data_IF_407436516811
#
_entry.id   IF_407436516811
#
_cell.length_a   1.000
_cell.length_b   1.000
_cell.length_c   1.000
_cell.angle_alpha   90.00
_cell.angle_beta   90.00
_cell.angle_gamma   90.00
#
_symmetry.space_group_name_H-M   'P 1'
#
loop_
_entity.id
_entity.type
_entity.pdbx_description
1 polymer ?
#
# COMPACT_ATOMS: atom_id res chain seq x y z
N UNK A 1 9.18 2.95 -7.62
CA UNK A 1 7.56 2.79 -8.16
C UNK A 1 6.72 3.91 -7.65
N UNK A 2 6.73 5.35 -7.97
CA UNK A 2 6.23 6.09 -7.31
C UNK A 2 4.32 6.11 -7.79
N UNK A 3 3.84 6.12 -6.95
CA UNK A 3 1.97 6.50 -7.46
C UNK A 3 1.58 5.71 -6.36
N UNK A 4 0.23 5.51 -6.80
CA UNK A 4 -1.32 4.87 -5.93
C UNK A 4 -1.51 4.13 -6.49
N UNK A 5 -1.27 2.85 -5.67
CA UNK A 5 -1.20 1.10 -5.91
C UNK A 5 -2.46 0.15 -4.80
N UNK A 6 -3.52 0.36 -5.92
CA UNK A 6 -4.72 -0.42 -4.87
C UNK A 6 -4.23 -1.49 -4.99
N UNK A 7 -5.36 -2.51 -4.29
CA UNK A 7 -5.15 -3.67 -3.86
C UNK A 7 -6.64 -3.47 -3.41
N UNK A 8 -7.84 -4.80 -4.63
CA UNK A 8 -9.15 -4.79 -4.58
C UNK A 8 -9.18 -6.57 -4.22
N UNK A 9 -9.98 -6.54 -3.75
CA UNK A 9 -10.84 -8.07 -3.36
C UNK A 9 -11.81 -8.22 -2.43
N UNK A 10 -12.68 -9.16 -2.77
CA UNK A 10 -13.75 -9.69 -1.56
C UNK A 10 -13.06 -9.63 -0.30
N UNK A 11 -14.62 -9.42 1.04
CA UNK A 11 -13.49 -9.78 1.91
C UNK A 11 -13.18 -11.34 2.36
N UNK A 12 -11.88 -11.46 2.93
CA UNK A 12 -11.75 -12.42 3.19
C UNK A 12 -10.21 -12.75 1.91
N UNK A 13 -10.23 -12.49 0.85
CA UNK A 13 -9.74 -12.57 -0.27
C UNK A 13 -7.81 -12.41 0.22
N UNK A 14 -7.53 -11.83 1.03
CA UNK A 14 -6.05 -11.37 1.59
C UNK A 14 -5.51 -10.97 1.55
N UNK A 15 -6.14 -9.39 1.54
CA UNK A 15 -5.40 -8.03 1.21
C UNK A 15 -4.78 -7.65 2.42
N UNK A 16 -5.33 -7.75 3.32
CA UNK A 16 -4.79 -7.31 4.82
C UNK A 16 -3.06 -8.71 4.62
N UNK A 17 -3.81 -9.91 4.68
CA UNK A 17 -2.74 -10.30 4.75
C UNK A 17 -1.42 -9.94 4.20
N UNK A 18 -1.92 -9.68 3.19
CA UNK A 18 -0.58 -9.73 1.53
C UNK A 18 0.28 -8.36 2.61
N UNK A 19 -0.71 -7.20 3.03
CA UNK A 19 0.21 -5.88 3.22
C UNK A 19 1.13 -6.37 5.04
N UNK A 20 0.57 -7.04 5.58
CA UNK A 20 1.23 -7.39 6.75
C UNK A 20 2.61 -8.26 6.21
N UNK A 21 2.59 -9.18 5.26
CA UNK A 21 3.64 -9.72 4.30
C UNK A 21 4.69 -8.95 4.02
N UNK A 22 4.59 -7.88 2.84
CA UNK A 22 4.72 -7.33 2.55
C UNK A 22 5.44 -6.19 3.54
N UNK A 23 5.06 -5.96 4.49
CA UNK A 23 5.54 -4.89 5.69
C UNK A 23 6.47 -5.67 6.77
N UNK A 24 6.96 -6.96 6.49
CA UNK A 24 7.26 -7.62 7.66
C UNK A 24 6.36 -8.15 9.00
N UNK A 25 5.25 -7.82 9.06
CA UNK A 25 4.55 -7.84 10.00
C UNK A 25 4.06 -9.69 10.50
N UNK A 26 3.46 -9.82 9.28
CA UNK A 26 3.33 -11.44 9.62
C UNK A 26 4.75 -12.62 10.04
N UNK A 27 4.21 -13.60 10.77
CA UNK A 27 5.15 -14.71 10.92
C UNK A 27 5.53 -15.15 9.57
N UNK A 28 6.68 -15.42 9.41
CA UNK A 28 7.53 -15.64 8.05
C UNK A 28 6.89 -17.54 7.96
N UNK A 29 6.59 -17.89 9.42
CA UNK A 29 6.50 -19.44 9.23
C UNK A 29 5.03 -19.81 8.55
N UNK A 30 4.94 -20.56 6.81
CA UNK A 30 3.62 -20.30 6.21
C UNK A 30 3.63 -19.51 5.02
N UNK A 31 4.78 -18.60 5.21
CA UNK A 31 5.17 -17.43 3.73
C UNK A 31 6.00 -18.24 3.30
N UNK A 32 6.16 -18.31 1.65
CA UNK A 32 6.87 -18.38 0.53
C UNK A 32 7.24 -17.35 -0.90
N UNK A 33 8.07 -17.20 -1.16
CA UNK A 33 8.46 -15.74 -2.12
C UNK A 33 9.47 -15.13 -1.72
N UNK A 34 9.31 -13.86 -2.41
CA UNK A 34 10.72 -13.16 -2.13
C UNK A 34 9.95 -11.34 -2.47
N UNK A 35 10.84 -10.62 -1.29
CA UNK A 35 10.07 -9.41 -1.72
C UNK A 35 11.49 -8.52 -1.73
N UNK A 36 11.05 -7.90 -3.23
CA UNK A 36 12.44 -7.07 -3.44
C UNK A 36 11.72 -5.68 -3.19
N UNK A 37 13.23 -4.73 -2.71
CA UNK A 37 12.86 -3.51 -2.60
C UNK A 37 13.94 -2.63 -3.82
N UNK A 38 13.55 -1.46 -4.21
CA UNK A 38 14.34 -1.43 -5.38
C UNK A 38 15.24 -2.25 -6.35
N UNK A 39 14.72 -3.34 -6.66
CA UNK A 39 15.79 -4.66 -6.94
C UNK A 39 16.04 -5.30 -6.01
N UNK A 40 16.54 -4.85 -4.37
CA UNK A 40 16.86 -5.74 -3.43
C UNK A 40 16.54 -6.04 -2.56
N UNK A 41 17.09 -7.28 -2.33
CA UNK A 41 15.87 -8.26 -1.01
C UNK A 41 16.21 -6.88 0.24
N UNK A 42 14.58 -7.45 0.37
CA UNK A 42 14.39 -6.74 1.73
C UNK A 42 15.33 -7.14 2.86
N UNK A 43 15.58 -5.58 3.85
CA UNK A 43 16.25 -5.33 4.30
C UNK A 43 15.61 -6.19 5.92
N UNK A 44 16.37 -6.59 7.25
CA UNK A 44 15.49 -6.91 8.30
C UNK A 44 14.96 -5.79 9.27
N UNK A 45 15.29 -4.47 8.69
CA UNK A 45 15.09 -3.29 9.59
C UNK A 45 13.67 -2.45 8.20
N UNK A 46 13.27 -3.38 7.43
CA UNK A 46 12.14 -2.34 6.41
C UNK A 46 11.30 -2.31 7.09
N UNK A 47 10.89 -2.95 7.87
CA UNK A 47 9.50 -3.01 9.22
C UNK A 47 9.58 -1.11 9.77
N UNK A 48 11.47 -0.96 10.02
CA UNK A 48 11.36 0.68 10.47
C UNK A 48 11.20 1.48 9.69
N UNK A 49 11.51 1.47 8.14
CA UNK A 49 11.52 2.16 7.14
C UNK A 49 10.32 2.62 6.53
N UNK A 50 9.23 1.71 6.70
CA UNK A 50 8.10 2.01 5.77
C UNK A 50 7.17 2.64 6.58
N UNK A 51 6.10 3.12 6.25
CA UNK A 51 4.53 3.88 7.20
C UNK A 51 3.72 2.31 6.69
N UNK A 52 3.30 2.04 8.30
CA UNK A 52 2.21 1.24 7.99
C UNK A 52 0.99 1.84 8.98
N UNK A 53 -0.40 2.36 8.47
CA UNK A 53 -1.55 2.72 8.61
C UNK A 53 -2.34 1.33 8.59
N UNK A 54 -2.48 0.79 9.84
CA UNK A 54 -3.37 -0.15 10.46
C UNK A 54 -5.21 0.03 9.79
N UNK A 55 -6.20 -0.46 9.82
CA UNK A 55 -7.85 -0.40 9.42
C UNK A 55 -8.24 0.22 10.65
N UNK A 56 -7.69 0.02 12.02
CA UNK A 56 -8.46 0.72 13.01
C UNK A 56 -7.55 2.32 13.40
N UNK A 57 -8.31 3.07 13.72
CA UNK A 57 -7.36 4.37 13.68
C UNK A 57 -7.10 4.53 15.59
N UNK A 58 -5.11 4.07 15.43
CA UNK A 58 -4.74 3.83 16.90
C UNK A 58 -4.42 5.02 16.98
N UNK A 59 -4.99 6.14 17.82
CA UNK A 59 -4.03 7.34 18.62
C UNK A 59 -4.94 7.59 19.86
N UNK A 60 -4.24 7.92 21.03
CA UNK A 60 -4.64 8.58 22.02
C UNK A 60 -5.96 9.58 21.90
N UNK A 61 -6.74 9.50 22.85
CA UNK A 61 -7.99 10.00 22.40
C UNK A 61 -8.25 11.06 23.66
N UNK A 62 -6.88 11.45 24.28
CA UNK A 62 -7.19 12.20 25.06
C UNK A 62 -6.11 13.36 24.99
N UNK A 63 -4.91 12.94 24.13
CA UNK A 63 -4.16 14.12 23.69
C UNK A 63 -4.60 14.53 22.39
N UNK A 64 -4.16 15.96 21.69
CA UNK A 64 -4.41 16.39 20.65
C UNK A 64 -3.96 16.08 19.76
N UNK A 65 -4.12 15.86 18.47
CA UNK A 65 -3.43 15.74 17.08
C UNK A 65 -2.30 16.19 17.16
N UNK A 66 -2.02 17.51 17.85
CA UNK A 66 -0.63 17.72 17.76
C UNK A 66 0.42 17.14 18.72
N UNK A 67 0.07 16.85 19.76
CA UNK A 67 0.61 15.87 20.78
C UNK A 67 0.22 14.42 20.35
N UNK A 68 0.14 13.84 19.86
CA UNK A 68 -0.10 12.64 19.15
C UNK A 68 1.09 12.15 17.99
N UNK A 69 1.11 13.47 17.01
CA UNK A 69 2.34 13.60 16.11
C UNK A 69 3.50 13.42 16.80
N UNK A 70 3.85 14.75 17.87
CA UNK A 70 4.63 15.08 18.77
C UNK A 70 5.36 14.07 19.46
N UNK A 71 3.99 12.73 20.36
CA UNK A 71 4.54 11.61 20.70
C UNK A 71 4.95 10.30 19.63
N UNK A 72 4.47 10.20 18.87
CA UNK A 72 5.09 9.74 17.54
C UNK A 72 6.60 9.87 17.25
N UNK A 73 6.80 11.54 17.07
CA UNK A 73 8.31 11.64 16.92
C UNK A 73 8.92 11.69 17.63
N UNK A 74 8.62 12.09 19.14
CA UNK A 74 9.85 11.64 20.59
C UNK A 74 10.62 10.52 20.56
N UNK A 75 9.46 8.98 20.47
CA UNK A 75 9.63 8.05 20.01
C UNK A 75 10.57 7.42 19.20
N UNK A 76 10.05 7.96 17.81
CA UNK A 76 10.49 6.85 16.76
C UNK A 76 11.44 7.64 16.11
N UNK A 77 12.07 9.22 16.33
CA UNK A 77 13.41 9.67 15.50
C UNK A 77 14.13 9.82 16.60
N UNK A 78 15.38 9.90 15.76
CA UNK A 78 17.04 9.76 16.96
C UNK A 78 16.76 10.60 17.74
N UNK A 79 17.49 10.81 18.67
CA UNK A 79 17.82 11.57 19.62
C UNK A 79 18.96 13.13 18.82
N UNK A 80 19.92 12.84 17.88
CA UNK A 80 20.83 13.94 17.29
C UNK A 80 19.24 14.43 16.34
N UNK A 81 18.41 14.20 15.89
CA UNK A 81 17.45 15.50 15.92
C UNK A 81 17.04 16.26 16.78
N UNK A 82 17.48 17.47 16.15
CA UNK A 82 16.82 18.55 17.05
C UNK A 82 15.54 18.92 17.70
N UNK A 83 15.10 19.27 18.70
CA UNK A 83 13.64 19.48 19.01
C UNK A 83 12.96 20.92 18.25
N UNK A 84 13.95 21.58 17.56
CA UNK A 84 13.14 22.65 16.74
C UNK A 84 13.13 21.72 15.26
N UNK A 85 13.63 20.88 14.52
CA UNK A 85 13.87 19.62 13.46
C UNK A 85 12.11 19.08 13.87
N UNK A 86 12.76 18.63 15.14
CA UNK A 86 11.18 17.30 15.50
C UNK A 86 10.02 18.62 15.01
N UNK A 87 9.98 19.37 15.68
CA UNK A 87 8.60 20.24 15.60
C UNK A 87 8.44 20.84 14.55
N UNK A 88 9.31 21.49 13.43
CA UNK A 88 9.07 21.76 12.48
C UNK A 88 8.19 20.71 11.53
N UNK A 89 8.81 18.95 11.32
CA UNK A 89 8.22 18.24 10.86
C UNK A 89 6.74 18.06 11.02
N UNK A 90 6.72 18.09 12.19
CA UNK A 90 5.29 17.38 13.04
C UNK A 90 4.27 18.69 12.08
N UNK A 91 5.07 20.15 11.97
CA UNK A 91 3.57 21.69 11.70
C UNK A 91 3.88 20.80 9.83
N UNK A 92 4.83 20.70 9.22
CA UNK A 92 4.70 20.26 7.84
C UNK A 92 3.75 18.93 8.10
N UNK A 93 3.57 17.88 8.50
CA UNK A 93 2.48 16.65 8.60
C UNK A 93 1.24 17.15 8.42
N UNK A 94 0.98 18.20 9.50
CA UNK A 94 -0.08 19.04 9.85
C UNK A 94 -0.37 19.54 8.56
N UNK A 95 0.10 20.61 7.97
CA UNK A 95 -0.33 20.80 7.25
C UNK A 95 -0.49 20.39 5.64
N UNK A 96 0.49 19.16 5.20
CA UNK A 96 0.20 18.21 4.55
C UNK A 96 -0.61 17.35 4.45
N UNK A 97 -1.61 17.29 5.88
CA UNK A 97 -3.12 16.72 5.68
C UNK A 97 -4.15 17.48 6.17
N UNK A 98 -3.74 18.71 5.65
CA UNK A 98 -5.12 19.80 6.31
C UNK A 98 -5.67 19.66 7.57
N UNK A 99 -4.30 19.59 8.49
CA UNK A 99 -5.14 19.04 9.88
C UNK A 99 -5.33 20.28 10.73
N UNK A 100 -4.91 21.39 10.60
CA UNK A 100 -4.13 22.69 11.20
C UNK A 100 -5.89 23.37 12.27
N UNK A 101 -6.58 23.47 11.86
CA UNK A 101 -8.31 24.02 12.14
C UNK A 101 -8.07 23.19 13.35
N UNK A 102 -8.03 21.66 13.57
CA UNK A 102 -8.23 20.79 14.76
C UNK A 102 -6.91 20.48 15.56
N UNK A 103 -5.54 21.03 14.81
CA UNK A 103 -4.07 20.61 15.35
C UNK A 103 -4.18 20.24 17.30
N UNK A 104 -4.91 21.37 17.48
CA UNK A 104 -4.80 21.69 18.90
C UNK A 104 -6.06 21.02 19.51
N UNK A 105 -6.72 20.47 19.01
CA UNK A 105 -8.23 19.83 19.36
C UNK A 105 -7.16 18.61 20.12
N UNK A 106 -8.34 17.85 21.00
CA UNK A 106 -8.02 16.12 21.27
C UNK A 106 -8.56 15.54 20.56
N UNK A 107 -8.39 14.45 20.02
CA UNK A 107 -8.53 13.32 19.59
C UNK A 107 -9.83 12.97 19.66
N UNK A 108 -10.56 12.79 21.06
CA UNK A 108 -11.31 12.16 21.36
C UNK A 108 -11.58 10.95 21.87
N UNK A 109 -12.58 10.50 22.88
CA UNK A 109 -12.38 8.77 23.55
C UNK A 109 -14.10 8.17 22.36
N UNK A 110 -14.10 7.38 22.96
CA UNK A 110 -15.85 6.89 22.89
C UNK A 110 -16.63 7.64 23.69
N UNK A 111 -16.56 8.14 24.97
CA UNK A 111 -17.00 8.80 25.90
C UNK A 111 -16.47 10.47 25.99
N UNK A 112 -15.32 10.93 25.22
CA UNK A 112 -15.25 12.08 25.25
C UNK A 112 -15.55 12.51 23.71
N UNK A 113 -16.52 13.67 23.57
CA UNK A 113 -16.07 13.98 21.85
C UNK A 113 -15.03 14.75 21.60
N UNK A 114 -14.48 14.28 20.84
CA UNK A 114 -13.20 15.07 19.58
C UNK A 114 -13.06 15.43 18.17
N UNK A 115 -12.14 14.90 17.65
CA UNK A 115 -12.27 15.32 16.33
C UNK A 115 -12.93 14.20 15.15
N UNK A 116 -13.74 15.02 14.09
CA UNK A 116 -14.26 14.03 13.09
C UNK A 116 -13.78 12.52 12.84
N UNK A 117 -14.29 11.49 11.99
CA UNK A 117 -13.73 10.17 11.87
C UNK A 117 -12.58 10.51 10.56
N UNK A 118 -13.07 11.37 9.68
CA UNK A 118 -11.69 11.77 8.68
C UNK A 118 -10.83 12.58 9.25
N UNK A 119 -11.01 13.33 10.41
CA UNK A 119 -9.41 14.28 10.93
C UNK A 119 -8.82 12.93 12.01
N UNK A 120 -9.37 11.97 12.62
CA UNK A 120 -8.72 10.72 13.41
C UNK A 120 -8.00 10.06 12.22
N UNK A 121 -8.52 10.02 11.01
CA UNK A 121 -7.46 8.65 10.04
C UNK A 121 -6.36 9.80 9.77
N UNK A 122 -6.71 10.83 9.18
CA UNK A 122 -5.72 11.76 9.01
C UNK A 122 -4.76 11.85 10.38
N UNK A 123 -5.00 11.78 11.16
CA UNK A 123 -4.22 12.28 12.48
C UNK A 123 -3.30 10.69 12.57
N UNK A 124 -3.80 9.44 12.37
CA UNK A 124 -3.11 7.78 12.41
C UNK A 124 -2.11 8.21 11.12
N UNK A 125 -2.86 8.31 9.91
CA UNK A 125 -1.69 8.40 8.72
C UNK A 125 -0.50 9.43 9.01
N UNK A 126 -1.11 10.75 9.72
CA UNK A 126 -0.17 11.47 10.09
C UNK A 126 0.99 10.82 11.40
N UNK A 127 1.11 10.49 11.86
CA UNK A 127 1.80 9.47 13.13
C UNK A 127 2.97 8.50 12.25
N UNK A 128 2.23 8.03 10.85
CA UNK A 128 3.31 7.47 9.99
C UNK A 128 4.47 7.83 9.06
N UNK A 129 3.81 9.48 9.10
CA UNK A 129 4.22 10.32 7.74
C UNK A 129 5.24 11.40 8.26
N UNK A 130 5.08 11.36 9.78
CA UNK A 130 5.98 11.76 10.73
C UNK A 130 7.36 11.36 10.84
N UNK A 131 7.85 10.15 10.46
CA UNK A 131 8.74 9.39 9.98
C UNK A 131 9.34 9.74 8.37
N UNK A 132 8.54 10.64 7.95
CA UNK A 132 9.07 10.57 6.37
C UNK A 132 9.18 9.42 5.39
N UNK A 133 8.29 8.13 5.57
CA UNK A 133 8.37 7.20 4.49
C UNK A 133 8.18 7.18 3.11
N UNK A 134 9.34 6.78 2.43
CA UNK A 134 9.26 6.41 1.13
C UNK A 134 8.45 6.21 0.92
N UNK A 135 7.68 4.80 1.45
CA UNK A 135 6.55 3.98 1.09
C UNK A 135 5.49 3.74 2.16
N UNK A 136 4.67 4.17 1.65
CA UNK A 136 2.92 4.18 3.07
C UNK A 136 2.52 3.22 2.31
N UNK A 137 2.10 2.07 3.35
CA UNK A 137 1.12 1.05 3.26
C UNK A 137 -0.31 1.63 4.34
N UNK A 138 -1.16 1.20 3.46
CA UNK A 138 -2.94 1.56 4.34
C UNK A 138 -3.69 0.42 4.15
N UNK A 139 -3.99 -0.11 5.29
CA UNK A 139 -5.59 -1.26 5.69
C UNK A 139 -6.41 -0.24 5.48
N UNK A 140 -6.99 -0.51 4.60
CA UNK A 140 -8.76 -0.10 4.17
C UNK A 140 -8.68 1.46 4.89
N UNK A 141 -8.36 2.42 4.27
CA UNK A 141 -7.83 3.75 4.73
C UNK A 141 -9.16 4.64 4.56
N UNK A 142 -9.88 3.83 3.75
CA UNK A 142 -11.52 4.66 3.69
C UNK A 142 -12.90 3.89 4.45
N UNK A 143 -12.30 2.73 5.05
CA UNK A 143 -13.48 1.92 5.87
C UNK A 143 -13.91 3.10 6.91
N UNK A 144 -15.53 2.92 7.24
CA UNK A 144 -16.16 3.72 8.12
C UNK A 144 -16.35 5.11 7.65
N UNK A 145 -15.93 5.31 6.37
CA UNK A 145 -15.78 6.76 6.18
C UNK A 145 -17.00 7.34 5.16
N UNK A 146 -17.51 8.31 5.49
CA UNK A 146 -18.49 9.40 4.63
C UNK A 146 -17.50 9.29 3.23
N UNK A 147 -18.61 9.06 1.85
CA UNK A 147 -17.92 9.05 0.67
C UNK A 147 -17.06 10.69 0.31
N UNK A 148 -17.29 11.74 1.06
CA UNK A 148 -17.25 13.00 0.65
C UNK A 148 -15.43 13.12 1.41
N UNK A 149 -15.93 12.65 2.31
CA UNK A 149 -14.05 12.00 3.60
C UNK A 149 -13.36 11.12 3.11
N UNK A 150 -13.92 10.29 2.56
CA UNK A 150 -13.31 8.70 1.97
C UNK A 150 -11.89 9.71 0.54
N UNK A 151 -13.39 10.46 -0.39
CA UNK A 151 -12.77 10.94 -1.46
C UNK A 151 -11.38 11.73 -1.20
N UNK A 152 -11.51 12.59 0.18
CA UNK A 152 -10.63 13.62 0.46
C UNK A 152 -9.59 13.09 0.71
N UNK A 153 -8.92 12.72 1.65
CA UNK A 153 -8.24 11.19 1.65
C UNK A 153 -7.43 11.08 0.87
N UNK A 154 -8.29 9.85 0.14
CA UNK A 154 -7.77 9.53 -1.19
C UNK A 154 -7.17 10.33 -2.16
N UNK A 155 -7.70 12.29 -1.86
CA UNK A 155 -6.71 12.68 -2.68
C UNK A 155 -5.32 13.51 -2.19
N UNK A 156 -5.48 13.66 -1.10
CA UNK A 156 -4.82 13.61 0.11
C UNK A 156 -3.28 12.73 -0.29
N UNK A 157 -3.80 11.68 -0.01
CA UNK A 157 -2.85 10.52 -0.43
C UNK A 157 -2.26 10.21 -2.24
N UNK A 158 -2.73 10.81 -2.84
CA UNK A 158 -2.88 11.27 -4.55
C UNK A 158 -1.54 12.31 -4.56
N UNK A 159 -1.72 13.25 -3.44
CA UNK A 159 -0.84 14.46 -3.42
C UNK A 159 0.67 13.73 -2.93
N UNK A 160 0.73 13.31 -2.25
CA UNK A 160 1.82 12.44 -1.13
C UNK A 160 2.53 12.07 -2.20
N UNK A 161 1.59 11.18 -3.17
CA UNK A 161 2.61 9.97 -3.80
C UNK A 161 3.21 11.10 -5.08
N UNK A 162 2.39 11.97 -5.54
CA UNK A 162 3.10 12.71 -6.51
C UNK A 162 3.92 13.62 -6.55
N UNK A 163 4.36 13.79 -4.69
CA UNK A 163 5.60 13.98 -4.13
C UNK A 163 6.70 13.38 -3.97
N UNK A 164 6.83 12.15 -4.89
CA UNK A 164 8.23 10.78 -4.62
C UNK A 164 7.57 9.79 -3.56
N UNK A 165 6.52 9.92 -3.00
CA UNK A 165 6.40 8.77 -1.92
C UNK A 165 5.84 7.42 -3.17
N UNK A 166 6.09 6.06 -2.32
CA UNK A 166 4.92 5.17 -3.15
C UNK A 166 4.26 4.44 -2.15
N UNK A 167 2.54 4.80 -2.57
CA UNK A 167 1.64 4.68 -1.86
C UNK A 167 1.23 3.46 -2.02
N UNK A 168 0.74 2.09 -1.04
CA UNK A 168 -0.10 0.64 -1.30
C UNK A 168 -0.94 0.53 -0.50
N UNK A 169 -2.24 0.31 -0.79
CA UNK A 169 -3.25 0.09 0.07
C UNK A 169 -4.45 -0.53 -0.63
N UNK A 170 -4.38 -1.25 0.46
CA UNK A 170 -6.17 -2.11 0.33
C UNK A 170 -7.20 -1.18 0.30
N UNK A 171 -8.35 -1.54 -0.56
CA UNK A 171 -9.63 -1.00 -0.72
C UNK A 171 -10.77 -1.67 -1.11
N UNK A 172 -11.90 -2.13 -0.34
CA UNK A 172 -12.70 -2.84 -0.69
C UNK A 172 -13.54 -2.52 -1.84
N UNK A 173 -14.51 -1.44 -1.72
CA UNK A 173 -15.10 -0.90 -2.61
C UNK A 173 -15.33 0.76 -2.73
N UNK A 174 -14.09 0.99 -3.96
CA UNK A 174 -14.20 2.62 -4.16
C UNK A 174 -15.23 2.62 -5.42
N UNK A 175 -15.40 4.25 -5.05
CA UNK A 175 -16.47 4.87 -5.98
C UNK A 175 -15.37 5.47 -7.33
N UNK A 176 -16.49 5.35 -8.54
CA UNK A 176 -15.65 5.51 -9.50
C UNK A 176 -14.54 7.05 -9.21
N UNK A 177 -15.15 7.89 -8.77
CA UNK A 177 -13.65 9.20 -8.50
C UNK A 177 -13.05 8.69 -7.48
N UNK A 178 -12.68 7.76 -6.75
CA UNK A 178 -11.44 7.01 -6.23
C UNK A 178 -10.65 6.01 -7.02
N UNK A 179 -11.61 5.74 -7.60
CA UNK A 179 -10.83 4.64 -8.79
C UNK A 179 -10.04 5.06 -9.60
N UNK A 180 -10.29 6.51 -10.35
CA UNK A 180 -9.75 7.55 -10.70
C UNK A 180 -8.39 7.49 -10.55
N UNK A 181 -8.19 7.39 -9.67
CA UNK A 181 -6.98 8.24 -9.07
C UNK A 181 -5.68 6.94 -8.56
N UNK A 182 -5.93 5.94 -8.94
CA UNK A 182 -5.41 4.95 -9.11
C UNK A 182 -4.29 4.93 -10.19
N UNK A 183 -2.77 4.30 -9.75
CA UNK A 183 -2.23 4.34 -10.90
C UNK A 183 -2.07 2.44 -11.53
N UNK A 184 -1.85 1.85 -10.44
CA UNK A 184 -2.15 0.38 -10.54
C UNK A 184 -2.93 -0.16 -9.61
N UNK A 185 -3.50 -1.50 -9.61
CA UNK A 185 -4.31 -2.28 -9.03
C UNK A 185 -4.02 -4.04 -9.30
N UNK A 186 -3.95 -3.99 -7.92
CA UNK A 186 -4.17 -5.35 -7.83
C UNK A 186 -5.20 -6.02 -7.80
N UNK A 187 -5.67 -7.50 -8.16
CA UNK A 187 -7.10 -7.53 -7.73
C UNK A 187 -6.48 -9.31 -7.26
N UNK A 188 -6.94 -9.43 -6.16
CA UNK A 188 -6.97 -10.69 -5.53
C UNK A 188 -8.80 -11.29 -4.88
N UNK A 189 -8.51 -12.72 -5.14
CA UNK A 189 -9.64 -13.60 -5.26
C UNK A 189 -9.14 -15.10 -4.28
N UNK A 190 -9.87 -15.05 -3.37
CA UNK A 190 -8.70 -16.98 -2.34
C UNK A 190 -7.59 -16.75 -2.06
N UNK A 191 -6.96 -15.36 -1.51
CA UNK A 191 -5.41 -15.57 -1.61
C UNK A 191 -4.63 -16.01 -2.94
N UNK A 192 -4.72 -15.26 -4.14
CA UNK A 192 -4.62 -15.67 -5.65
C UNK A 192 -4.72 -14.20 -6.13
N UNK A 193 -3.39 -13.63 -6.84
CA UNK A 193 -3.44 -12.57 -7.31
C UNK A 193 -4.12 -12.77 -9.13
N UNK A 194 -5.38 -12.25 -8.78
CA UNK A 194 -6.44 -12.23 -11.00
C UNK A 194 -5.72 -11.26 -11.79
N UNK A 195 -5.35 -10.40 -11.15
CA UNK A 195 -4.61 -8.81 -12.48
C UNK A 195 -3.80 -8.14 -11.25
N UNK A 196 -3.02 -8.14 -11.83
CA UNK A 196 -2.01 -6.84 -11.37
C UNK A 196 -1.18 -5.66 -12.49
N UNK A 197 -1.84 -4.47 -12.89
CA UNK A 197 -1.38 -3.68 -13.82
C UNK A 197 -1.91 -2.71 -13.47
N UNK A 198 -2.22 -1.36 -14.68
CA UNK A 198 -2.75 -0.62 -14.91
C UNK A 198 -4.28 -0.55 -14.41
N UNK A 199 -4.39 0.64 -13.38
CA UNK A 199 -6.04 0.43 -13.23
C UNK A 199 -6.40 0.88 -14.41
N UNK A 200 -6.57 1.24 -15.22
CA UNK A 200 -7.09 1.63 -17.16
C UNK A 200 -7.13 0.02 -17.90
N UNK A 201 -6.19 -0.47 -17.27
CA UNK A 201 -6.25 -2.33 -18.30
C UNK A 201 -6.93 -3.11 -17.72
N UNK A 202 -7.86 -2.65 -16.34
CA UNK A 202 -8.42 -3.74 -16.01
C UNK A 202 -9.67 -4.19 -16.57
N UNK A 203 -10.59 -3.43 -17.58
CA UNK A 203 -11.55 -3.89 -17.96
C UNK A 203 -11.26 -4.29 -19.18
N UNK A 204 -10.37 -3.91 -20.07
CA UNK A 204 -10.10 -4.88 -21.41
C UNK A 204 -9.02 -6.06 -20.70
N UNK A 205 -8.69 -6.32 -20.09
CA UNK A 205 -8.12 -7.33 -19.55
C UNK A 205 -9.42 -8.23 -18.93
N UNK A 206 -10.60 -8.56 -18.61
CA UNK A 206 -11.58 -9.13 -18.49
C UNK A 206 -12.38 -9.39 -19.48
N UNK A 207 -12.30 -8.40 -20.34
CA UNK A 207 -13.39 -8.33 -21.74
C UNK A 207 -12.24 -9.49 -22.71
N UNK A 208 -10.83 -9.87 -22.41
CA UNK A 208 -10.58 -10.96 -23.05
C UNK A 208 -10.30 -12.59 -22.08
N UNK A 209 -11.41 -12.39 -21.67
CA UNK A 209 -12.14 -13.32 -20.83
C UNK A 209 -13.60 -13.37 -20.99
N UNK A 210 -14.19 -12.85 -21.99
CA UNK A 210 -15.59 -13.00 -21.65
C UNK A 210 -16.30 -12.17 -20.95
N UNK A 211 -16.07 -11.54 -20.19
CA UNK A 211 -16.59 -10.67 -19.11
C UNK A 211 -16.51 -8.98 -19.70
N UNK A 212 -18.14 -8.62 -19.59
CA UNK A 212 -18.16 -6.85 -20.33
C UNK A 212 -18.31 -6.34 -19.19
N UNK A 213 -18.16 -5.46 -19.29
CA UNK A 213 -18.77 -4.31 -17.85
C UNK A 213 -19.28 -3.33 -19.03
N UNK A 214 -20.80 -3.10 -18.52
CA UNK A 214 -21.57 -1.92 -19.13
C UNK A 214 -21.53 -0.71 -19.07
N UNK A 215 -21.82 0.16 -20.22
CA UNK A 215 -21.67 1.39 -20.19
C UNK A 215 -21.57 2.60 -19.17
N UNK A 216 -21.51 3.03 -18.68
CA UNK A 216 -21.46 3.62 -17.05
C UNK A 216 -20.98 3.07 -15.88
N UNK A 217 -20.80 1.66 -15.94
CA UNK A 217 -20.47 1.07 -14.85
C UNK A 217 -19.50 1.37 -14.09
N UNK A 218 -19.32 1.58 -13.00
CA UNK A 218 -18.31 1.37 -12.18
C UNK A 218 -17.27 0.37 -12.06
N UNK A 219 -15.82 0.20 -12.89
CA UNK A 219 -15.14 -0.15 -13.47
C UNK A 219 -14.70 -1.50 -12.18
N UNK A 220 -14.43 -0.56 -10.75
CA UNK A 220 -14.22 -1.12 -9.34
C UNK A 220 -15.35 -2.31 -8.94
N UNK A 221 -16.34 -1.92 -9.00
CA UNK A 221 -17.86 -2.60 -9.05
C UNK A 221 -17.92 -3.95 -9.52
N UNK A 222 -17.68 -3.52 -11.24
CA UNK A 222 -17.35 -4.69 -11.96
C UNK A 222 -16.85 -5.35 -11.63
N UNK A 223 -14.91 -5.02 -11.58
CA UNK A 223 -14.18 -6.00 -11.54
C UNK A 223 -13.98 -6.73 -9.69
N UNK A 224 -14.76 -6.47 -8.60
CA UNK A 224 -15.33 -7.13 -7.76
C UNK A 224 -16.64 -8.31 -8.08
N UNK A 225 -17.27 -7.89 -8.61
CA UNK A 225 -18.63 -8.55 -9.34
C UNK A 225 -18.08 -10.12 -10.19
N UNK A 226 -17.21 -9.91 -11.27
CA UNK A 226 -16.41 -10.79 -12.14
C UNK A 226 -15.50 -11.47 -10.77
N UNK A 227 -15.14 -10.85 -9.43
CA UNK A 227 -14.30 -12.00 -8.57
C UNK A 227 -14.95 -12.23 -7.95
N UNK A 228 -16.24 -12.43 -7.53
CA UNK A 228 -17.11 -12.91 -6.81
C UNK A 228 -17.61 -14.25 -7.70
N UNK A 229 -17.98 -14.05 -8.63
CA UNK A 229 -18.50 -14.77 -9.55
C UNK A 229 -17.07 -15.95 -9.71
N UNK A 230 -16.15 -15.84 -10.34
CA UNK A 230 -14.73 -16.52 -10.32
C UNK A 230 -13.94 -17.25 -9.30
N UNK A 231 -14.91 -16.64 -8.01
CA UNK A 231 -14.07 -17.08 -6.77
C UNK A 231 -15.33 -18.35 -6.42
N UNK A 232 -16.29 -18.23 -6.78
CA UNK A 232 -16.98 -19.71 -6.64
C UNK A 232 -16.60 -20.80 -7.75
N UNK A 233 -15.69 -20.46 -8.40
CA UNK A 233 -15.32 -21.50 -9.87
C UNK A 233 -13.64 -21.53 -9.77
N UNK A 234 -13.51 -22.75 -8.74
CA UNK A 234 -11.53 -22.99 -8.39
C UNK A 234 -10.66 -23.18 -10.34
N UNK A 235 -11.63 -23.72 -10.73
CA UNK A 235 -10.76 -23.77 -12.07
C UNK A 235 -10.30 -22.78 -12.99
N UNK A 236 -11.40 -21.69 -13.00
CA UNK A 236 -11.51 -20.16 -13.37
C UNK A 236 -10.01 -19.77 -13.07
N UNK A 237 -9.78 -19.61 -11.65
CA UNK A 237 -8.37 -19.09 -10.92
C UNK A 237 -7.56 -19.50 -11.18
N UNK A 238 -7.43 -20.96 -11.52
CA UNK A 238 -6.05 -21.38 -11.97
C UNK A 238 -5.86 -21.25 -13.13
N UNK A 239 -6.67 -21.07 -14.27
CA UNK A 239 -6.35 -20.68 -15.78
C UNK A 239 -6.13 -18.65 -15.85
N UNK A 240 -6.56 -18.16 -14.82
CA UNK A 240 -6.22 -16.69 -14.93
C UNK A 240 -4.56 -16.18 -14.18
N UNK A 241 -4.39 -17.34 -13.41
CA UNK A 241 -3.44 -17.24 -12.57
C UNK A 241 -1.88 -17.47 -13.30
N UNK A 242 -2.05 -19.00 -14.09
CA UNK A 242 -1.48 -19.32 -14.82
C UNK A 242 -1.27 -18.40 -16.25
N UNK A 243 -1.88 -17.38 -16.74
CA UNK A 243 -1.53 -16.80 -17.95
C UNK A 243 -1.08 -15.47 -17.20
N UNK A 244 -1.05 -15.02 -15.98
CA UNK A 244 -0.70 -13.91 -15.36
C UNK A 244 0.55 -14.34 -15.22
N UNK A 245 1.22 -15.47 -14.42
CA UNK A 245 2.90 -15.78 -14.43
C UNK A 245 3.38 -15.80 -15.32
N UNK A 246 2.72 -16.49 -16.67
CA UNK A 246 3.07 -16.33 -17.77
C UNK A 246 4.07 -15.22 -18.50
N UNK A 247 2.75 -14.08 -18.46
CA UNK A 247 3.06 -12.59 -18.73
C UNK A 247 4.31 -12.08 -18.08
N UNK A 248 4.13 -12.30 -16.61
CA UNK A 248 4.88 -11.54 -15.46
C UNK A 248 6.58 -12.55 -15.91
N UNK A 249 6.49 -13.88 -16.17
CA UNK A 249 7.65 -14.41 -16.70
C UNK A 249 8.36 -13.71 -18.00
N UNK A 250 7.65 -13.66 -18.57
CA UNK A 250 7.98 -12.80 -20.04
C UNK A 250 8.32 -11.04 -19.99
N UNK A 251 8.07 -10.60 -18.91
CA UNK A 251 8.26 -9.18 -18.68
C UNK A 251 9.76 -8.91 -17.37
N UNK A 252 9.46 -9.98 -17.02
CA UNK A 252 10.85 -10.29 -15.86
C UNK A 252 12.16 -10.40 -16.46
N UNK A 253 12.15 -10.95 -17.98
CA UNK A 253 13.51 -11.31 -18.66
C UNK A 253 14.19 -10.18 -19.18
N UNK A 254 13.09 -9.01 -19.82
CA UNK A 254 13.79 -7.83 -20.72
C UNK A 254 14.36 -7.06 -19.49
N UNK A 255 14.43 -7.25 -18.51
CA UNK A 255 15.30 -6.30 -17.79
C UNK A 255 16.64 -6.98 -17.12
N UNK A 256 17.18 -8.04 -17.67
CA UNK A 256 18.55 -8.14 -17.77
C UNK A 256 19.30 -7.12 -18.61
N UNK A 257 20.08 -6.41 -17.93
CA UNK A 257 21.48 -5.91 -19.39
C UNK A 257 22.63 -5.94 -17.98
N UNK A 258 23.88 -6.30 -18.38
CA UNK A 258 25.03 -5.82 -17.56
C UNK A 258 26.06 -4.42 -17.76
N UNK A 259 26.24 -3.92 -16.51
CA UNK A 259 27.60 -3.13 -17.06
C UNK A 259 28.81 -2.98 -15.23
N UNK A 260 29.89 -2.79 -15.93
CA UNK A 260 30.58 -3.09 -14.62
C UNK A 260 31.01 -2.16 -14.12
N UNK A 261 31.65 -2.39 -12.65
CA UNK A 261 32.88 -1.97 -12.64
C UNK A 261 32.95 -2.18 -10.37
N UNK A 262 34.15 -2.83 -9.89
CA UNK A 262 33.97 -3.58 -8.32
C UNK A 262 34.53 -2.30 -7.50
N UNK A 263 33.63 -2.44 -6.55
CA UNK A 263 33.68 -1.95 -4.66
C UNK A 263 33.03 -3.06 -4.17
N UNK A 264 33.04 -3.10 -2.89
CA UNK A 264 32.36 -3.56 -1.57
C UNK A 264 30.97 -3.77 -1.80
N UNK A 265 30.25 -2.82 -2.51
CA UNK A 265 28.82 -2.62 -2.72
C UNK A 265 28.52 -3.31 -3.95
N UNK A 266 29.52 -3.64 -4.88
CA UNK A 266 28.72 -4.76 -5.94
C UNK A 266 29.06 -6.15 -5.21
N UNK A 267 29.60 -6.35 -4.60
CA UNK A 267 30.01 -8.35 -4.07
C UNK A 267 28.47 -7.72 -3.15
N UNK A 268 27.96 -7.10 -2.68
CA UNK A 268 26.42 -7.60 -2.03
C UNK A 268 25.47 -6.88 -3.36
N UNK A 269 25.59 -6.38 -4.18
CA UNK A 269 24.91 -6.11 -4.84
C UNK A 269 24.89 -7.47 -5.96
N UNK A 270 26.11 -8.16 -5.70
CA UNK A 270 26.08 -9.65 -6.91
C UNK A 270 25.10 -10.80 -5.86
N UNK A 271 25.90 -10.70 -4.65
CA UNK A 271 25.01 -11.84 -4.04
C UNK A 271 23.55 -11.77 -3.69
N UNK A 272 23.05 -10.44 -3.47
CA UNK A 272 21.66 -10.20 -3.77
C UNK A 272 21.12 -10.64 -5.08
N UNK A 273 21.47 -10.36 -6.53
CA UNK A 273 21.37 -10.76 -7.59
C UNK A 273 21.32 -12.48 -8.06
N UNK A 274 22.32 -13.40 -7.11
CA UNK A 274 22.61 -14.38 -7.08
C UNK A 274 21.38 -15.11 -6.07
N UNK A 275 20.76 -14.45 -5.08
CA UNK A 275 19.16 -14.74 -4.10
C UNK A 275 18.40 -14.82 -5.31
N UNK A 276 18.41 -13.51 -5.82
CA UNK A 276 17.27 -13.36 -6.65
C UNK A 276 16.90 -14.37 -7.78
N UNK A 277 17.89 -14.54 -8.85
CA UNK A 277 18.19 -15.32 -9.79
C UNK A 277 17.83 -17.02 -9.04
N UNK A 278 18.71 -17.35 -7.96
CA UNK A 278 18.19 -18.16 -7.15
C UNK A 278 16.78 -18.34 -6.97
N UNK A 279 15.98 -17.76 -6.20
CA UNK A 279 14.80 -18.12 -6.19
C UNK A 279 13.77 -17.34 -7.22
N UNK A 280 14.16 -17.10 -8.38
CA UNK A 280 13.21 -17.59 -9.88
C UNK A 280 13.53 -18.75 -10.25
N UNK A 281 15.39 -19.68 -10.11
CA UNK A 281 14.78 -20.81 -10.07
C UNK A 281 14.69 -22.01 -9.43
N UNK A 282 14.26 -21.29 -7.75
CA UNK A 282 13.14 -22.29 -7.72
C UNK A 282 11.97 -22.04 -7.40
N UNK A 283 11.12 -21.23 -8.67
CA UNK A 283 9.73 -21.41 -8.93
C UNK A 283 9.43 -20.09 -7.86
N UNK A 284 9.76 -19.47 -7.00
CA UNK A 284 9.19 -18.34 -6.11
C UNK A 284 8.73 -17.52 -6.33
N UNK A 285 7.56 -16.73 -5.88
CA UNK A 285 6.75 -15.84 -6.02
C UNK A 285 7.45 -14.13 -5.71
N UNK A 286 7.75 -13.55 -6.71
CA UNK A 286 8.91 -12.22 -6.46
C UNK A 286 7.59 -11.19 -6.62
N UNK A 287 8.21 -10.01 -5.58
CA UNK A 287 6.77 -9.30 -5.23
C UNK A 287 8.19 -7.64 -5.28
N UNK A 288 7.58 -6.94 -6.13
CA UNK A 288 8.29 -6.01 -6.52
C UNK A 288 7.44 -4.46 -5.56
N UNK A 289 8.21 -3.74 -4.89
CA UNK A 289 8.24 -2.68 -4.17
C UNK A 289 8.76 -0.87 -4.40
#
# INVERSE_FOLDING_TARGET
MHGMNAILGPSGSGKSSLLDILTDRKDPRGTSGVVLVDNFLRHPSFRYTVGYVVQEDICSGTLTVRENLNFSVSLRLSEDLSASDKRVRVSTVITELGLEACADTRVGTEFLRGISGGEKKRTSIGMELVLSPNILFLDEPTTGLGASTASSIMKCLKDLSRRGRTIIFSIQQPRYSIFKLFDTVMLMCNGRCVYHGSAKGVVPYFSTHDYQCEPYDNPADFALDVLIDIGRKPDIIAKLNNLYNKIYADTSAAFSRPENMIDLETLDRKRQKYKVQAARSLGAEIFYL
#
